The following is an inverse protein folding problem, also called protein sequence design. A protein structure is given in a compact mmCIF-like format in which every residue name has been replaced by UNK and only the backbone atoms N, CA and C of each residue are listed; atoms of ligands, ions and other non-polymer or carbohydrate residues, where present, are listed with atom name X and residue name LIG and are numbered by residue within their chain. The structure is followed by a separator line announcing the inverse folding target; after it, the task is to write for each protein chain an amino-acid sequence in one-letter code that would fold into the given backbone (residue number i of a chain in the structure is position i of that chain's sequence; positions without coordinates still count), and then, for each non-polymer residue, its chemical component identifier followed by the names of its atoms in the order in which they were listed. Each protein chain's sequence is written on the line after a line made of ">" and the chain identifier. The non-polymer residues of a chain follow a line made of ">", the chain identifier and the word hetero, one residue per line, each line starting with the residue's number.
data_IF_242893973439
#
_entry.id   IF_242893973439
#
_cell.length_a   1.000
_cell.length_b   1.000
_cell.length_c   1.000
_cell.angle_alpha   90.00
_cell.angle_beta   90.00
_cell.angle_gamma   90.00
#
_symmetry.space_group_name_H-M   'P 1'
#
loop_
_entity.id
_entity.type
_entity.pdbx_description
1 polymer ?
#
# COMPACT_ATOMS: atom_id res chain seq x y z
N UNK A 1 -20.32 -25.35 53.13
CA UNK A 1 -19.72 -24.07 51.90
C UNK A 1 -19.62 -24.67 50.51
N UNK A 2 -20.07 -23.92 49.89
CA UNK A 2 -20.65 -23.96 48.27
C UNK A 2 -19.48 -23.27 47.29
N UNK A 3 -18.57 -23.44 47.05
CA UNK A 3 -17.90 -23.10 45.74
C UNK A 3 -18.29 -23.36 44.45
N UNK A 4 -18.83 -21.88 43.68
CA UNK A 4 -18.34 -21.14 42.42
C UNK A 4 -18.71 -22.13 41.10
N UNK A 5 -19.81 -21.45 40.52
CA UNK A 5 -20.08 -22.11 39.32
C UNK A 5 -19.14 -21.59 37.95
N UNK A 6 -18.68 -22.07 37.23
CA UNK A 6 -18.18 -21.96 36.04
C UNK A 6 -19.15 -21.01 35.14
N UNK A 7 -17.87 -19.83 34.85
CA UNK A 7 -18.52 -18.59 34.51
C UNK A 7 -18.12 -18.98 32.90
N UNK A 8 -19.72 -19.69 32.35
CA UNK A 8 -19.41 -19.31 30.41
C UNK A 8 -18.83 -18.18 29.80
N UNK A 9 -18.26 -18.19 29.06
CA UNK A 9 -18.12 -16.97 28.55
C UNK A 9 -19.37 -16.67 27.31
N UNK A 10 -19.67 -15.54 27.53
CA UNK A 10 -20.92 -15.12 26.56
C UNK A 10 -20.71 -15.54 25.02
N UNK A 11 -21.11 -16.17 24.63
CA UNK A 11 -21.71 -16.24 23.12
C UNK A 11 -21.71 -15.15 22.45
N UNK A 12 -20.80 -14.60 21.59
CA UNK A 12 -20.78 -13.94 20.30
C UNK A 12 -21.88 -14.11 19.64
N UNK A 13 -23.04 -13.41 19.76
CA UNK A 13 -23.90 -13.26 19.07
C UNK A 13 -23.60 -13.20 17.57
N UNK A 14 -23.75 -14.10 16.41
CA UNK A 14 -23.11 -14.17 15.08
C UNK A 14 -24.19 -12.68 14.10
N UNK A 15 -23.70 -11.82 13.59
CA UNK A 15 -24.79 -10.95 12.47
C UNK A 15 -24.89 -12.08 12.01
N UNK A 16 -26.48 -11.86 11.52
CA UNK A 16 -27.15 -12.33 10.60
C UNK A 16 -26.77 -11.44 9.46
N UNK A 17 -26.36 -11.93 8.49
CA UNK A 17 -26.20 -11.05 7.13
C UNK A 17 -27.60 -11.32 6.27
N UNK A 18 -28.27 -10.19 5.82
CA UNK A 18 -29.36 -10.39 5.26
C UNK A 18 -28.76 -10.17 3.77
N UNK A 19 -29.32 -10.91 2.93
CA UNK A 19 -28.88 -11.09 1.43
C UNK A 19 -29.78 -10.26 0.48
N UNK A 20 -30.86 -9.50 1.12
CA UNK A 20 -31.89 -9.03 0.45
C UNK A 20 -30.58 -7.64 -0.61
N UNK A 21 -30.13 -8.31 -1.89
CA UNK A 21 -29.35 -6.93 -2.91
C UNK A 21 -30.73 -6.19 -3.41
N UNK A 22 -30.96 -5.05 -3.01
CA UNK A 22 -31.64 -4.05 -3.44
C UNK A 22 -31.35 -3.91 -4.62
N UNK A 23 -32.00 -4.17 -6.05
CA UNK A 23 -31.12 -4.55 -7.65
C UNK A 23 -31.99 -3.04 -8.19
N UNK A 24 -31.82 -1.93 -7.09
CA UNK A 24 -31.96 -0.39 -8.42
C UNK A 24 -30.52 0.55 -7.67
N UNK A 25 -29.84 -0.10 -9.12
CA UNK A 25 -28.54 0.20 -9.49
C UNK A 25 -28.81 1.47 -10.74
N UNK A 26 -29.33 2.56 -10.23
CA UNK A 26 -29.30 3.84 -10.97
C UNK A 26 -27.42 3.98 -10.60
N UNK A 27 -27.11 3.82 -11.86
CA UNK A 27 -26.03 4.29 -11.96
C UNK A 27 -25.75 5.78 -12.85
N UNK A 28 -26.21 7.00 -11.95
CA UNK A 28 -25.45 8.23 -12.44
C UNK A 28 -24.51 8.31 -11.78
N UNK A 29 -23.13 8.11 -12.21
CA UNK A 29 -21.80 8.52 -11.91
C UNK A 29 -21.47 9.66 -12.32
N UNK A 30 -21.73 10.70 -12.24
CA UNK A 30 -21.11 12.00 -12.61
C UNK A 30 -21.24 12.41 -11.07
N UNK A 31 -19.87 12.03 -10.61
CA UNK A 31 -19.18 12.46 -8.45
C UNK A 31 -18.19 12.33 -8.06
N UNK A 32 -17.55 13.36 -8.00
CA UNK A 32 -15.92 13.41 -8.13
C UNK A 32 -15.98 12.63 -6.35
N UNK A 33 -15.11 11.51 -6.79
CA UNK A 33 -14.91 10.76 -5.86
C UNK A 33 -13.14 11.66 -4.60
N UNK A 34 -13.03 12.09 -5.26
CA UNK A 34 -11.73 13.56 -4.71
C UNK A 34 -12.46 14.02 -3.54
N UNK A 35 -13.81 14.24 -3.48
CA UNK A 35 -14.60 14.35 -2.01
C UNK A 35 -14.90 13.59 -0.93
N UNK A 36 -14.59 12.48 -1.17
CA UNK A 36 -15.15 11.69 -0.18
C UNK A 36 -14.04 11.30 0.75
N UNK A 37 -12.75 12.29 0.76
CA UNK A 37 -11.95 12.14 2.15
C UNK A 37 -11.71 13.11 2.43
N UNK A 38 -12.46 13.99 2.46
CA UNK A 38 -12.63 15.43 3.14
C UNK A 38 -13.60 15.29 4.80
N UNK A 39 -14.75 14.48 4.75
CA UNK A 39 -15.76 14.11 6.25
C UNK A 39 -14.89 13.79 7.12
N UNK A 40 -13.90 14.52 7.42
CA UNK A 40 -13.29 13.91 8.88
C UNK A 40 -12.60 14.98 9.57
N UNK A 41 -12.81 16.13 9.19
CA UNK A 41 -12.05 17.35 9.90
C UNK A 41 -12.13 18.81 9.71
N UNK A 42 -13.46 19.10 9.59
CA UNK A 42 -13.81 20.68 9.57
C UNK A 42 -13.45 21.14 11.06
N UNK A 43 -12.12 21.39 11.16
CA UNK A 43 -12.20 22.84 11.96
C UNK A 43 -11.15 24.14 11.68
N UNK A 44 -11.67 24.62 10.15
CA UNK A 44 -10.78 26.19 10.05
C UNK A 44 -10.95 27.35 10.44
N UNK A 45 -10.41 27.59 11.38
CA UNK A 45 -10.09 29.26 11.64
C UNK A 45 -9.66 29.89 10.63
N UNK A 46 -10.29 30.89 10.37
CA UNK A 46 -9.30 31.66 8.79
C UNK A 46 -8.29 32.82 9.56
N UNK A 47 -7.33 32.74 9.76
CA UNK A 47 -6.23 34.01 9.91
C UNK A 47 -6.66 35.56 8.09
N UNK A 48 -6.52 36.31 8.80
CA UNK A 48 -6.40 37.08 7.40
C UNK A 48 -4.48 37.22 7.20
N UNK A 49 -4.06 37.43 6.17
CA UNK A 49 -2.91 37.70 5.68
C UNK A 49 -3.23 39.92 5.79
N UNK A 50 -1.96 40.57 6.03
CA UNK A 50 -1.54 41.83 5.83
C UNK A 50 -0.54 42.37 5.92
N UNK A 51 0.76 42.96 5.29
CA UNK A 51 1.84 43.25 6.35
C UNK A 51 1.57 44.95 6.21
N UNK A 52 2.16 45.45 6.86
CA UNK A 52 3.27 47.08 6.54
C UNK A 52 2.81 48.01 7.16
N UNK A 53 3.67 48.24 8.06
CA UNK A 53 3.81 50.11 8.22
C UNK A 53 3.52 51.29 9.47
N UNK A 54 4.61 51.27 10.42
CA UNK A 54 4.97 52.57 10.88
C UNK A 54 4.57 53.00 12.02
N UNK A 55 4.82 53.20 13.50
CA UNK A 55 4.62 54.62 13.81
C UNK A 55 3.89 55.43 14.17
N UNK A 56 3.64 56.08 15.79
CA UNK A 56 3.29 57.37 16.32
C UNK A 56 1.16 56.80 16.75
N UNK A 57 0.85 57.00 17.77
CA UNK A 57 1.59 58.10 18.86
C UNK A 57 0.53 58.57 19.99
N UNK A 58 0.54 58.45 21.18
CA UNK A 58 -0.04 58.70 22.48
C UNK A 58 -1.92 58.54 22.91
N UNK A 59 -2.28 57.74 23.28
CA UNK A 59 -2.80 59.05 24.69
C UNK A 59 -3.13 58.64 25.47
N UNK A 60 -3.91 58.45 26.90
CA UNK A 60 -4.46 57.88 28.02
C UNK A 60 -6.32 58.70 28.42
N UNK A 61 -6.79 57.84 28.93
CA UNK A 61 -7.79 58.00 29.84
C UNK A 61 -8.88 57.18 29.74
N UNK A 62 -8.78 56.20 31.36
CA UNK A 62 -9.91 56.62 32.53
C UNK A 62 -11.17 55.99 32.17
N UNK A 63 -11.35 55.46 33.33
CA UNK A 63 -12.73 54.95 34.48
C UNK A 63 -14.32 55.60 33.09
N UNK A 64 -14.91 54.31 33.47
CA UNK A 64 -15.87 54.67 34.09
C UNK A 64 -16.92 53.28 34.51
N UNK A 65 -17.45 53.43 35.54
CA UNK A 65 -19.06 52.52 35.71
C UNK A 65 -20.19 51.81 34.96
N UNK A 66 -20.92 50.75 35.96
CA UNK A 66 -22.21 50.91 35.82
C UNK A 66 -22.67 49.73 35.74
N UNK A 67 -22.82 48.40 36.49
CA UNK A 67 -24.33 48.24 37.05
C UNK A 67 -24.94 47.52 35.88
N UNK A 68 -25.32 45.90 35.69
CA UNK A 68 -26.13 45.50 36.65
C UNK A 68 -28.31 45.46 35.65
N UNK A 69 -28.47 44.38 35.97
CA UNK A 69 -30.00 44.37 35.62
C UNK A 69 -29.79 43.04 34.21
N UNK A 70 -30.26 42.02 34.65
CA UNK A 70 -31.76 41.15 34.47
C UNK A 70 -32.06 41.37 32.77
N UNK A 71 -32.15 40.15 32.25
CA UNK A 71 -33.78 40.01 31.50
C UNK A 71 -33.55 38.55 31.07
N UNK A 72 -34.39 37.44 31.78
CA UNK A 72 -35.42 37.10 30.83
C UNK A 72 -34.81 36.05 30.26
N UNK A 73 -35.11 34.04 30.69
CA UNK A 73 -35.63 33.12 30.25
C UNK A 73 -37.14 33.18 28.83
N UNK A 74 -36.09 32.94 27.94
CA UNK A 74 -37.04 32.75 26.82
C UNK A 74 -37.50 31.08 26.56
N UNK A 75 -38.18 30.28 26.97
CA UNK A 75 -38.94 29.12 26.85
C UNK A 75 -39.37 28.97 24.88
N UNK A 76 -39.24 28.15 24.37
CA UNK A 76 -39.16 27.90 23.09
C UNK A 76 -39.97 26.46 23.03
N UNK A 77 -41.44 26.71 23.03
CA UNK A 77 -42.71 25.77 23.27
C UNK A 77 -42.17 24.93 21.72
N UNK A 78 -42.10 23.69 21.46
CA UNK A 78 -41.50 23.07 20.15
C UNK A 78 -43.54 22.49 20.36
N UNK A 79 -43.78 22.70 19.52
CA UNK A 79 -45.17 22.51 18.70
C UNK A 79 -44.90 20.83 18.36
N UNK A 80 -45.96 19.90 19.29
CA UNK A 80 -45.79 18.90 18.61
C UNK A 80 -46.60 18.31 17.87
N UNK A 81 -46.10 18.35 16.31
CA UNK A 81 -46.56 17.71 15.70
C UNK A 81 -47.55 16.18 15.39
N UNK A 82 -48.73 16.06 15.26
CA UNK A 82 -49.71 14.86 15.35
C UNK A 82 -48.80 13.63 14.75
N UNK A 83 -48.07 12.89 15.30
CA UNK A 83 -47.51 11.78 15.36
C UNK A 83 -49.16 10.33 15.38
N UNK A 84 -49.90 10.87 14.91
CA UNK A 84 -50.79 9.90 14.91
C UNK A 84 -51.67 9.51 14.02
N UNK A 85 -51.19 9.47 12.56
CA UNK A 85 -51.37 9.22 11.12
C UNK A 85 -51.02 7.65 10.66
N UNK A 86 -49.89 7.67 11.27
CA UNK A 86 -49.43 6.43 10.83
C UNK A 86 -49.46 4.59 10.97
N UNK A 87 -50.29 5.01 12.16
CA UNK A 87 -50.49 3.32 12.91
C UNK A 87 -51.73 2.38 12.42
N UNK A 88 -52.48 2.71 11.39
CA UNK A 88 -53.61 1.77 10.86
C UNK A 88 -53.83 0.74 10.18
N UNK A 89 -52.25 0.64 9.68
CA UNK A 89 -52.36 -0.70 8.46
C UNK A 89 -51.29 -1.19 9.19
N UNK A 90 -50.18 -1.31 10.36
CA UNK A 90 -49.60 -2.11 10.69
C UNK A 90 -50.19 -3.88 10.77
N UNK A 91 -51.30 -4.09 10.26
CA UNK A 91 -52.02 -5.50 10.75
C UNK A 91 -52.23 -6.49 9.11
N UNK A 92 -51.54 -5.90 8.52
CA UNK A 92 -51.27 -7.34 7.20
C UNK A 92 -49.94 -7.97 7.66
N UNK A 93 -50.02 -9.35 8.61
CA UNK A 93 -49.03 -10.33 8.77
C UNK A 93 -48.23 -10.38 7.56
N UNK A 94 -47.07 -10.06 7.67
CA UNK A 94 -46.45 -10.64 6.63
C UNK A 94 -46.21 -11.81 6.54
N UNK A 95 -46.47 -12.36 5.24
CA UNK A 95 -46.38 -13.94 4.77
C UNK A 95 -44.89 -14.23 5.15
N UNK A 96 -44.60 -15.40 6.24
CA UNK A 96 -42.98 -15.46 6.45
C UNK A 96 -42.35 -15.53 5.33
N UNK A 97 -41.13 -14.64 5.26
CA UNK A 97 -40.07 -15.09 3.98
C UNK A 97 -39.65 -16.62 3.87
N UNK A 98 -40.01 -16.89 2.83
CA UNK A 98 -39.47 -18.10 2.40
C UNK A 98 -37.86 -18.85 3.03
N UNK A 99 -38.22 -19.89 4.03
CA UNK A 99 -36.83 -19.89 4.82
C UNK A 99 -35.66 -20.46 3.49
N UNK A 100 -35.14 -19.27 3.56
CA UNK A 100 -33.93 -19.38 2.42
C UNK A 100 -32.78 -20.12 2.91
N UNK A 101 -32.30 -21.41 2.55
CA UNK A 101 -31.56 -21.99 3.35
C UNK A 101 -30.22 -21.55 2.44
N UNK A 102 -28.80 -20.66 3.69
CA UNK A 102 -28.06 -20.12 2.74
C UNK A 102 -26.90 -21.50 2.06
N UNK A 103 -26.45 -20.88 1.15
CA UNK A 103 -26.32 -21.58 0.16
C UNK A 103 -24.60 -22.09 0.94
N UNK A 104 -24.48 -23.47 1.05
CA UNK A 104 -23.05 -23.88 1.58
C UNK A 104 -21.93 -23.83 0.75
N UNK A 105 -20.69 -23.34 1.01
CA UNK A 105 -19.58 -23.12 0.07
C UNK A 105 -18.64 -24.69 0.32
N UNK A 106 -18.81 -25.59 1.32
CA UNK A 106 -18.33 -26.52 1.09
C UNK A 106 -19.01 -27.87 0.61
N UNK A 107 -20.17 -27.51 0.41
CA UNK A 107 -20.91 -28.72 -0.32
C UNK A 107 -20.35 -28.53 -1.94
N UNK A 108 -20.12 -27.41 -2.20
CA UNK A 108 -19.43 -27.21 -3.60
C UNK A 108 -18.02 -28.35 -3.85
N UNK A 109 -17.75 -28.85 -5.33
CA UNK A 109 -16.55 -29.18 -5.33
C UNK A 109 -15.38 -28.67 -5.60
N UNK A 110 -14.40 -28.97 -5.19
CA UNK A 110 -13.06 -28.14 -5.06
C UNK A 110 -13.08 -27.13 -5.95
N UNK A 111 -12.91 -27.78 -7.15
CA UNK A 111 -12.83 -26.74 -8.43
C UNK A 111 -13.70 -25.72 -8.53
N UNK A 112 -14.92 -25.51 -8.07
CA UNK A 112 -15.87 -24.39 -8.09
C UNK A 112 -15.16 -23.81 -6.62
N UNK A 113 -14.86 -24.19 -5.47
CA UNK A 113 -14.12 -23.51 -4.68
C UNK A 113 -13.26 -22.67 -5.13
N UNK A 114 -12.47 -23.15 -5.60
CA UNK A 114 -11.07 -22.65 -6.26
C UNK A 114 -11.48 -21.60 -6.88
N UNK A 115 -12.04 -21.86 -8.01
CA UNK A 115 -12.69 -20.40 -9.17
C UNK A 115 -13.06 -19.64 -8.41
N UNK A 116 -14.40 -19.32 -7.05
CA UNK A 116 -14.41 -18.61 -6.19
C UNK A 116 -13.71 -17.82 -5.20
N UNK A 117 -12.26 -18.65 -4.88
CA UNK A 117 -11.27 -18.43 -4.20
C UNK A 117 -10.45 -17.49 -5.38
N UNK A 118 -10.41 -17.79 -6.45
CA UNK A 118 -10.13 -16.81 -7.62
C UNK A 118 -10.46 -15.26 -7.41
N UNK A 119 -11.90 -15.34 -7.80
CA UNK A 119 -12.40 -13.82 -7.75
C UNK A 119 -12.70 -13.44 -6.71
N UNK A 120 -12.21 -14.06 -5.12
CA UNK A 120 -12.11 -12.86 -3.99
C UNK A 120 -10.98 -12.58 -3.78
N UNK A 121 -9.57 -13.22 -3.93
CA UNK A 121 -8.17 -13.67 -3.69
C UNK A 121 -7.60 -12.69 -4.58
N UNK A 122 -7.88 -12.82 -5.64
CA UNK A 122 -6.71 -12.58 -6.87
C UNK A 122 -7.05 -11.47 -7.55
N UNK A 123 -6.22 -10.43 -7.54
CA UNK A 123 -6.46 -9.31 -8.66
C UNK A 123 -5.49 -9.29 -9.76
N UNK A 124 -6.24 -9.44 -11.00
CA UNK A 124 -6.25 -9.57 -12.78
C UNK A 124 -4.99 -8.77 -12.74
N UNK A 125 -4.89 -7.50 -11.92
CA UNK A 125 -3.76 -6.45 -12.16
C UNK A 125 -2.71 -6.40 -10.83
N UNK A 126 -2.65 -7.61 -10.37
CA UNK A 126 -1.93 -7.37 -9.01
C UNK A 126 -1.99 -6.45 -8.37
N UNK A 127 -1.58 -6.69 -7.11
CA UNK A 127 -1.85 -6.07 -5.53
C UNK A 127 -1.42 -4.61 -5.75
N UNK A 128 -2.01 -3.78 -6.21
CA UNK A 128 -1.34 -2.17 -5.93
C UNK A 128 -1.38 -1.84 -4.74
N UNK A 129 -0.07 -1.65 -3.79
CA UNK A 129 -0.22 -1.01 -2.94
C UNK A 129 0.24 0.45 -2.63
N UNK A 130 0.23 1.04 -1.99
CA UNK A 130 0.50 2.55 -1.75
C UNK A 130 0.30 3.03 -0.32
N UNK A 131 1.22 3.45 -0.08
CA UNK A 131 1.44 4.24 1.41
C UNK A 131 -0.06 5.15 1.72
N UNK A 132 -0.70 5.51 2.71
CA UNK A 132 -1.26 6.37 3.24
C UNK A 132 -1.06 6.67 4.30
N UNK A 133 -1.02 8.63 4.27
CA UNK A 133 -0.30 9.46 5.55
C UNK A 133 -1.73 9.58 6.52
N UNK A 134 -1.55 8.89 7.44
CA UNK A 134 -2.66 9.55 8.34
C UNK A 134 -2.08 9.86 9.54
N UNK A 135 -2.76 11.02 10.28
CA UNK A 135 -2.00 11.70 10.80
C UNK A 135 -1.43 11.03 11.85
N UNK A 136 -1.25 10.08 12.50
CA UNK A 136 -0.08 9.94 13.08
C UNK A 136 0.60 8.46 12.55
N UNK A 137 0.10 7.58 11.45
CA UNK A 137 0.71 6.69 10.83
C UNK A 137 0.58 6.43 9.58
N UNK A 138 1.93 6.00 9.18
CA UNK A 138 1.86 5.28 7.67
C UNK A 138 1.25 3.90 7.41
N UNK A 139 -0.53 3.79 6.47
CA UNK A 139 -0.52 2.84 6.12
C UNK A 139 -0.77 2.39 4.71
N UNK A 140 -0.47 1.07 4.77
CA UNK A 140 -0.29 0.30 3.22
C UNK A 140 -1.61 0.38 2.98
N UNK A 141 -2.24 0.71 1.83
CA UNK A 141 -3.37 0.40 1.11
C UNK A 141 -3.19 0.02 0.07
N UNK A 142 -4.32 -1.26 -0.42
CA UNK A 142 -4.90 -1.53 -2.09
C UNK A 142 -5.20 -0.67 -2.69
N UNK A 143 -4.69 0.20 -3.54
CA UNK A 143 -5.50 0.64 -4.58
C UNK A 143 -5.17 0.24 -6.17
N UNK A 144 -6.37 1.44 -6.74
CA UNK A 144 -6.50 1.31 -8.08
C UNK A 144 -5.17 1.09 -8.78
N UNK A 145 -4.64 0.46 -9.80
CA UNK A 145 -3.46 0.67 -10.53
C UNK A 145 -3.25 2.62 -11.56
N UNK A 146 -4.26 2.97 -11.77
CA UNK A 146 -4.58 4.40 -12.17
C UNK A 146 -3.82 5.41 -10.85
N UNK A 147 -4.33 5.08 -9.85
CA UNK A 147 -3.49 5.71 -8.23
C UNK A 147 -2.65 5.78 -7.73
N UNK A 148 -1.96 4.15 -8.20
CA UNK A 148 -0.49 4.00 -7.64
C UNK A 148 0.11 5.07 -7.29
N UNK A 149 0.65 5.63 -8.31
CA UNK A 149 1.59 7.05 -8.27
C UNK A 149 0.45 8.11 -8.68
N UNK A 150 1.47 9.17 -7.99
CA UNK A 150 1.05 10.71 -8.61
C UNK A 150 0.89 10.82 -10.20
N UNK A 151 -0.04 11.79 -10.42
CA UNK A 151 -0.79 12.33 -11.54
C UNK A 151 0.07 12.60 -12.72
N UNK A 152 1.40 12.20 -12.82
CA UNK A 152 2.74 12.61 -13.40
C UNK A 152 3.18 11.89 -14.70
N UNK A 153 2.76 10.41 -14.29
CA UNK A 153 3.27 9.68 -15.32
C UNK A 153 2.03 9.43 -16.34
N UNK A 154 2.82 9.10 -17.54
CA UNK A 154 1.90 9.09 -19.03
C UNK A 154 2.08 7.83 -19.72
N UNK A 155 2.99 7.19 -19.19
CA UNK A 155 3.65 5.56 -19.72
C UNK A 155 3.96 4.66 -18.53
N UNK A 156 3.22 3.59 -18.17
CA UNK A 156 3.81 2.62 -17.49
C UNK A 156 3.51 1.36 -17.58
N UNK A 157 4.45 0.28 -17.22
CA UNK A 157 4.62 -0.68 -17.13
C UNK A 157 3.44 -1.44 -16.05
N UNK A 158 2.36 -2.01 -16.57
CA UNK A 158 1.23 -2.86 -15.67
C UNK A 158 1.39 -3.63 -15.61
N UNK A 159 0.80 -4.47 -14.44
CA UNK A 159 0.76 -6.08 -14.46
C UNK A 159 -0.57 -6.17 -14.75
N UNK A 160 -0.71 -7.47 -16.09
CA UNK A 160 -2.56 -7.76 -16.33
C UNK A 160 -2.33 -9.04 -16.61
N UNK A 161 -2.82 -10.04 -16.10
CA UNK A 161 -3.59 -11.46 -15.66
C UNK A 161 -2.13 -12.24 -16.20
N UNK A 162 -0.73 -12.26 -15.89
CA UNK A 162 0.24 -12.62 -15.41
C UNK A 162 1.64 -11.83 -16.64
N UNK A 163 1.23 -11.23 -17.08
CA UNK A 163 2.13 -10.33 -17.92
C UNK A 163 2.14 -9.00 -17.56
N UNK A 164 3.49 -8.55 -17.61
CA UNK A 164 4.20 -7.20 -17.28
C UNK A 164 3.86 -6.48 -18.91
N UNK A 165 3.11 -5.42 -19.20
CA UNK A 165 3.01 -4.98 -20.52
C UNK A 165 2.80 -3.52 -20.08
N UNK A 166 2.86 -2.49 -21.22
CA UNK A 166 2.92 -1.05 -21.27
C UNK A 166 1.26 -0.69 -21.27
N UNK A 167 1.04 -0.48 -20.08
CA UNK A 167 -0.24 0.53 -20.39
C UNK A 167 -0.33 1.93 -20.59
N UNK A 168 -1.37 2.14 -21.43
CA UNK A 168 -1.79 3.57 -21.22
C UNK A 168 -2.92 4.20 -19.76
N UNK A 169 -2.67 5.23 -19.63
CA UNK A 169 -3.35 5.57 -18.34
C UNK A 169 -4.80 5.53 -18.94
N UNK A 170 -4.99 5.41 -19.72
CA UNK A 170 -6.63 5.25 -20.14
C UNK A 170 -7.12 3.81 -19.95
N UNK A 171 -6.44 2.68 -20.28
CA UNK A 171 -6.81 1.39 -20.33
C UNK A 171 -6.73 0.97 -18.76
N UNK A 172 -6.16 1.57 -17.76
CA UNK A 172 -6.07 1.17 -16.24
C UNK A 172 -7.45 1.62 -15.57
N UNK A 173 -7.97 0.22 -14.65
CA UNK A 173 -9.22 0.15 -14.11
C UNK A 173 -9.44 1.43 -13.32
N UNK A 174 -10.36 2.60 -13.01
CA UNK A 174 -10.77 3.40 -12.30
C UNK A 174 -10.79 3.05 -10.79
N UNK A 175 -11.81 1.93 -10.85
CA UNK A 175 -11.43 1.21 -9.42
C UNK A 175 -11.10 -0.17 -9.03
N UNK A 176 -10.00 0.00 -7.90
CA UNK A 176 -9.31 -1.15 -7.33
C UNK A 176 -10.52 -2.43 -7.63
N UNK A 177 -9.89 -3.59 -7.26
CA UNK A 177 -10.25 -5.01 -7.31
C UNK A 177 -10.66 -4.91 -6.22
N UNK A 178 -12.49 -5.75 -5.58
CA UNK A 178 -12.49 -6.02 -4.07
C UNK A 178 -12.27 -7.39 -3.66
N UNK A 179 -10.39 -7.53 -2.91
CA UNK A 179 -10.00 -7.97 -2.30
C UNK A 179 -10.59 -8.57 -1.17
N UNK A 180 -10.75 -10.00 -0.98
CA UNK A 180 -11.80 -9.69 0.88
C UNK A 180 -11.05 -10.94 1.56
N UNK A 181 -9.68 -11.01 1.75
CA UNK A 181 -8.75 -11.73 2.36
C UNK A 181 -9.25 -12.56 3.35
N UNK A 182 -10.66 -11.90 4.01
CA UNK A 182 -11.24 -11.73 5.33
C UNK A 182 -11.25 -13.20 5.09
N UNK A 183 -12.10 -14.14 4.17
CA UNK A 183 -12.35 -15.64 3.72
C UNK A 183 -11.62 -16.55 4.73
N UNK A 184 -10.06 -15.97 4.26
CA UNK A 184 -8.57 -16.96 5.07
C UNK A 184 -9.28 -17.60 6.24
N UNK A 185 -10.03 -16.45 6.98
CA UNK A 185 -9.77 -16.59 8.23
C UNK A 185 -11.74 -17.13 9.11
N UNK A 186 -12.43 -17.38 7.94
CA UNK A 186 -13.67 -18.60 8.19
C UNK A 186 -13.43 -19.82 8.43
N UNK A 187 -12.60 -20.78 7.95
CA UNK A 187 -12.07 -22.00 8.31
C UNK A 187 -11.07 -22.82 7.71
N UNK A 188 -10.32 -23.62 8.42
CA UNK A 188 -8.98 -24.51 8.52
C UNK A 188 -8.99 -24.69 6.65
N UNK A 189 -9.96 -25.59 6.44
CA UNK A 189 -10.21 -26.26 5.03
C UNK A 189 -9.87 -25.04 3.65
N UNK A 190 -10.32 -24.37 4.15
CA UNK A 190 -10.65 -22.60 2.87
C UNK A 190 -9.50 -22.00 3.18
N UNK A 191 -8.71 -22.12 4.37
CA UNK A 191 -7.46 -21.23 4.18
C UNK A 191 -5.85 -22.09 3.73
N UNK A 192 -6.60 -23.51 3.84
CA UNK A 192 -5.38 -24.05 3.40
C UNK A 192 -5.99 -24.67 2.21
N UNK A 193 -6.79 -24.57 1.03
CA UNK A 193 -7.12 -24.51 -0.21
C UNK A 193 -6.70 -22.87 -0.54
N UNK A 194 -6.67 -21.65 -0.05
CA UNK A 194 -7.09 -20.70 -1.06
C UNK A 194 -5.77 -19.83 -0.73
N UNK A 195 -5.26 -20.18 0.71
CA UNK A 195 -4.05 -19.39 1.42
C UNK A 195 -3.06 -19.13 -0.06
N UNK A 196 -2.35 -20.27 -0.93
CA UNK A 196 -1.51 -19.79 -1.69
C UNK A 196 -1.78 -18.71 -3.12
N UNK A 197 -3.01 -18.63 -3.70
CA UNK A 197 -3.41 -18.23 -4.55
C UNK A 197 -3.45 -16.76 -4.01
N UNK A 198 -3.66 -15.71 -2.64
CA UNK A 198 -3.38 -14.63 -2.06
C UNK A 198 -1.82 -14.52 -2.02
N UNK A 199 -1.04 -15.35 -1.82
CA UNK A 199 0.68 -14.90 -1.32
C UNK A 199 1.13 -14.81 -3.05
N UNK A 200 0.77 -16.07 -4.34
CA UNK A 200 1.48 -16.45 -5.32
C UNK A 200 1.36 -15.18 -6.07
N UNK A 201 0.33 -14.49 -6.31
CA UNK A 201 0.00 -13.40 -7.00
C UNK A 201 1.27 -11.86 -7.01
N UNK A 202 1.72 -10.94 -7.52
CA UNK A 202 2.22 -9.87 -7.39
C UNK A 202 2.00 -8.94 -6.14
N UNK A 203 2.56 -8.50 -5.61
CA UNK A 203 2.59 -7.56 -5.00
C UNK A 203 3.72 -6.21 -5.32
N UNK A 204 3.03 -5.13 -5.84
CA UNK A 204 3.17 -4.01 -6.69
C UNK A 204 3.50 -3.01 -5.40
N UNK A 205 4.53 -2.02 -5.11
CA UNK A 205 4.45 -1.30 -3.96
C UNK A 205 4.50 -0.12 -4.95
N UNK A 206 4.49 1.08 -4.70
CA UNK A 206 4.41 2.32 -5.10
C UNK A 206 6.11 2.64 -4.60
N UNK A 207 5.90 2.74 -2.77
CA UNK A 207 7.19 2.91 -2.20
C UNK A 207 7.51 2.23 -1.11
N UNK A 208 8.93 2.01 -0.70
CA UNK A 208 9.76 1.01 0.26
C UNK A 208 8.89 1.46 1.12
N UNK A 209 7.95 2.84 2.05
CA UNK A 209 7.42 3.08 2.72
C UNK A 209 5.72 1.83 3.03
N UNK A 210 5.53 1.87 1.53
CA UNK A 210 4.18 0.60 1.35
C UNK A 210 4.77 -0.13 1.45
N UNK A 211 5.92 -1.20 1.20
CA UNK A 211 6.28 -2.23 1.58
C UNK A 211 6.73 -2.61 3.21
N UNK A 212 7.21 -1.67 3.72
CA UNK A 212 7.29 -1.46 5.22
C UNK A 212 5.99 -1.60 6.23
N UNK A 213 4.70 -0.79 5.83
CA UNK A 213 4.10 -0.65 5.92
C UNK A 213 2.92 -2.10 6.21
N UNK A 214 3.02 -2.46 4.90
CA UNK A 214 2.18 -3.66 4.44
C UNK A 214 3.33 -4.77 5.46
N UNK A 215 4.56 -4.99 5.53
CA UNK A 215 5.01 -6.32 6.26
C UNK A 215 5.00 -6.28 7.89
N UNK A 216 4.71 -5.16 8.35
CA UNK A 216 5.21 -5.16 9.61
C UNK A 216 3.96 -5.71 10.50
N UNK A 217 2.40 -5.46 9.86
CA UNK A 217 1.50 -7.05 11.17
C UNK A 217 1.70 -7.87 10.25
N UNK A 218 2.65 -8.40 9.36
CA UNK A 218 2.73 -9.60 8.97
C UNK A 218 3.65 -10.27 9.75
N UNK A 219 3.48 -12.01 10.28
CA UNK A 219 4.09 -12.70 10.50
C UNK A 219 4.86 -12.91 9.91
N UNK A 220 6.53 -13.68 9.94
CA UNK A 220 7.60 -14.29 9.21
C UNK A 220 7.54 -15.72 8.28
N UNK A 221 6.10 -16.54 9.10
CA UNK A 221 5.56 -17.63 8.04
C UNK A 221 4.47 -16.93 7.01
N UNK A 222 4.25 -15.70 7.01
CA UNK A 222 3.32 -15.35 5.95
C UNK A 222 4.50 -14.46 5.08
N UNK A 223 5.41 -13.84 5.14
CA UNK A 223 6.48 -13.02 4.68
C UNK A 223 6.80 -14.35 4.09
N UNK A 224 7.54 -14.97 4.04
CA UNK A 224 7.93 -16.72 3.50
C UNK A 224 7.29 -17.27 2.62
N UNK A 225 5.86 -16.89 2.53
CA UNK A 225 5.02 -17.07 1.43
C UNK A 225 4.44 -16.06 -0.29
N UNK A 226 5.52 -14.75 0.42
CA UNK A 226 5.58 -13.43 -0.59
C UNK A 226 6.70 -14.69 -2.16
N UNK A 227 6.24 -14.32 -3.11
CA UNK A 227 6.80 -15.27 -4.38
C UNK A 227 7.18 -14.02 -5.50
N UNK A 228 6.09 -12.71 -5.22
CA UNK A 228 6.76 -11.92 -6.31
C UNK A 228 6.66 -10.17 -5.97
N UNK A 229 7.33 -9.57 -6.03
CA UNK A 229 7.31 -7.86 -4.89
C UNK A 229 7.95 -7.18 -6.45
N UNK A 230 7.57 -6.47 -6.37
CA UNK A 230 7.79 -5.02 -7.10
C UNK A 230 8.03 -3.69 -6.48
N UNK A 231 8.57 -2.93 -6.70
CA UNK A 231 9.22 -1.48 -6.18
C UNK A 231 8.76 -0.63 -7.46
N UNK A 232 8.15 0.42 -7.58
CA UNK A 232 8.05 1.34 -9.05
C UNK A 232 8.92 2.48 -8.64
N UNK A 233 8.56 3.10 -9.94
CA UNK A 233 10.00 4.13 -10.48
C UNK A 233 10.73 4.80 -9.31
N UNK A 234 9.49 5.83 -8.40
CA UNK A 234 9.91 6.70 -7.58
C UNK A 234 10.02 6.24 -5.88
N UNK A 235 9.85 4.55 -5.82
CA UNK A 235 9.73 4.00 -4.15
C UNK A 235 11.18 3.90 -3.76
N UNK A 236 12.11 3.99 -4.09
CA UNK A 236 13.44 4.13 -3.53
C UNK A 236 13.72 4.96 -2.62
N UNK A 237 13.49 5.50 -1.30
CA UNK A 237 13.42 6.05 -0.37
C UNK A 237 14.56 5.93 0.54
N UNK A 238 15.74 6.89 0.16
CA UNK A 238 16.91 7.02 1.07
C UNK A 238 16.89 7.01 2.19
N UNK A 239 17.33 6.24 3.24
CA UNK A 239 17.32 6.34 4.81
C UNK A 239 16.26 5.39 5.60
N UNK A 240 15.38 4.92 4.48
CA UNK A 240 14.54 3.96 5.24
C UNK A 240 14.33 2.77 4.59
N UNK A 241 15.25 2.35 3.49
CA UNK A 241 15.21 1.32 2.86
C UNK A 241 15.38 -0.25 3.42
N UNK A 242 16.35 -0.38 4.66
CA UNK A 242 17.10 -0.70 5.48
C UNK A 242 15.72 -1.28 6.46
N UNK A 243 15.10 -1.13 7.23
CA UNK A 243 13.80 -1.22 8.11
C UNK A 243 12.81 -2.60 6.91
N UNK A 244 12.58 -1.89 5.96
CA UNK A 244 11.60 -2.79 4.65
C UNK A 244 12.53 -4.13 4.72
N UNK A 245 13.60 -4.49 4.51
CA UNK A 245 14.63 -5.08 4.30
C UNK A 245 14.90 -6.43 5.34
N UNK A 246 14.81 -5.56 6.47
CA UNK A 246 15.47 -6.07 7.73
C UNK A 246 14.13 -7.31 7.46
N UNK A 247 12.44 -6.91 7.29
CA UNK A 247 11.23 -7.20 8.18
C UNK A 247 11.06 -8.17 6.46
N UNK A 248 11.74 -7.98 5.56
CA UNK A 248 11.83 -9.09 4.32
C UNK A 248 13.22 -10.64 4.03
N UNK A 249 13.62 -10.32 5.57
CA UNK A 249 14.52 -10.97 5.48
C UNK A 249 14.11 -13.00 5.50
N UNK A 250 12.53 -12.89 6.22
CA UNK A 250 12.14 -14.26 6.37
C UNK A 250 11.74 -14.69 4.70
N UNK A 251 11.30 -13.83 3.42
CA UNK A 251 10.57 -13.84 2.27
C UNK A 251 11.75 -14.84 1.49
N UNK A 252 12.22 -15.98 2.26
CA UNK A 252 13.24 -17.22 1.63
C UNK A 252 12.36 -17.69 0.38
N UNK A 253 11.84 -17.44 0.01
CA UNK A 253 10.51 -18.12 -1.52
C UNK A 253 10.47 -17.44 -2.36
N UNK A 254 10.66 -16.05 -2.67
CA UNK A 254 10.62 -14.78 -3.60
C UNK A 254 11.66 -15.36 -4.59
N UNK A 255 10.18 -15.35 -5.62
CA UNK A 255 10.82 -15.51 -7.06
C UNK A 255 11.39 -14.66 -7.75
N UNK A 256 10.41 -13.36 -7.60
CA UNK A 256 10.76 -11.82 -8.32
C UNK A 256 10.96 -10.78 -7.26
N UNK A 257 11.89 -10.31 -7.32
CA UNK A 257 11.89 -9.38 -6.68
C UNK A 257 12.40 -8.09 -8.05
N UNK A 258 11.68 -7.64 -8.22
CA UNK A 258 11.37 -6.07 -9.09
C UNK A 258 11.85 -4.98 -8.55
N UNK A 259 12.73 -3.91 -9.04
CA UNK A 259 12.99 -2.51 -8.90
C UNK A 259 12.85 -2.10 -9.98
N UNK A 260 11.44 -1.15 -10.89
CA UNK A 260 11.39 -0.27 -11.52
C UNK A 260 11.96 1.31 -11.54
N UNK A 261 12.72 1.09 -9.89
CA UNK A 261 13.23 2.48 -9.33
C UNK A 261 14.82 2.39 -9.45
N UNK A 262 15.68 3.36 -9.68
CA UNK A 262 16.42 4.04 -9.70
C UNK A 262 17.19 4.12 -8.18
N UNK A 263 17.73 3.00 -8.27
CA UNK A 263 18.29 2.64 -6.39
C UNK A 263 20.26 3.66 -6.89
N UNK A 264 20.41 3.32 -7.72
CA UNK A 264 21.95 4.26 -7.91
C UNK A 264 21.47 5.85 -7.84
N UNK A 265 22.35 6.63 -6.87
CA UNK A 265 22.21 7.93 -6.74
C UNK A 265 22.79 8.50 -8.25
N UNK A 266 21.77 9.79 -8.74
CA UNK A 266 21.81 10.49 -9.93
C UNK A 266 23.62 11.76 -9.92
N UNK A 267 24.02 11.44 -8.81
CA UNK A 267 25.47 11.77 -8.50
C UNK A 267 26.91 11.34 -9.22
N UNK A 268 26.04 10.09 -9.14
CA UNK A 268 27.09 8.86 -10.10
C UNK A 268 27.58 9.29 -11.47
N UNK A 269 26.60 10.19 -11.95
CA UNK A 269 26.47 10.39 -13.46
C UNK A 269 27.50 11.28 -13.78
N UNK A 270 28.88 11.97 -12.55
CA UNK A 270 29.24 13.29 -13.40
C UNK A 270 30.80 12.73 -14.31
N UNK A 271 31.04 11.59 -14.37
CA UNK A 271 32.22 10.76 -15.41
C UNK A 271 31.26 10.48 -16.64
N UNK A 272 32.19 10.07 -17.86
CA UNK A 272 32.54 9.88 -18.94
C UNK A 272 31.67 8.27 -18.75
N UNK A 273 31.56 7.41 -19.84
CA UNK A 273 31.03 5.99 -20.13
C UNK A 273 31.56 5.08 -19.21
N UNK A 274 30.81 4.86 -18.41
CA UNK A 274 30.90 3.95 -17.03
C UNK A 274 30.98 2.27 -17.71
N UNK A 275 32.19 1.67 -17.69
CA UNK A 275 32.29 0.46 -17.47
C UNK A 275 31.24 -0.31 -16.75
N UNK A 276 30.01 -1.39 -17.87
CA UNK A 276 29.57 -2.79 -16.91
C UNK A 276 29.88 -3.05 -15.96
N UNK A 277 31.18 -3.42 -15.60
CA UNK A 277 31.70 -3.82 -14.04
C UNK A 277 31.89 -2.81 -13.46
N UNK A 278 32.13 -1.80 -13.37
CA UNK A 278 32.06 -0.66 -12.32
C UNK A 278 30.80 -0.46 -12.03
N UNK A 279 29.93 -0.36 -12.98
CA UNK A 279 28.33 -0.20 -12.65
C UNK A 279 27.94 -0.96 -11.92
N UNK A 280 28.04 -2.50 -11.90
CA UNK A 280 27.69 -3.70 -11.00
C UNK A 280 28.19 -3.55 -9.82
N UNK A 281 29.69 -2.92 -9.63
CA UNK A 281 30.19 -3.19 -8.45
C UNK A 281 29.19 -1.87 -7.32
N UNK A 282 29.12 -0.67 -8.23
CA UNK A 282 28.57 0.62 -7.36
C UNK A 282 27.21 0.11 -7.17
N UNK A 283 26.64 -0.43 -7.98
CA UNK A 283 25.25 -0.92 -7.49
C UNK A 283 24.80 -1.98 -6.39
N UNK A 284 26.08 -2.82 -6.41
CA UNK A 284 26.36 -3.81 -5.26
C UNK A 284 25.99 -3.06 -4.11
N UNK A 285 27.33 -2.01 -4.13
CA UNK A 285 27.54 -1.83 -2.79
C UNK A 285 26.19 -0.88 -2.66
N UNK A 286 25.75 -0.22 -3.08
CA UNK A 286 24.16 0.89 -2.86
C UNK A 286 23.11 -0.04 -2.29
N UNK A 287 22.85 -1.33 -2.86
CA UNK A 287 21.96 -2.06 -2.80
C UNK A 287 22.31 -3.14 -1.23
N UNK A 288 23.39 -3.43 -1.30
CA UNK A 288 23.94 -3.67 0.02
C UNK A 288 24.06 -3.13 1.42
N UNK A 289 24.19 -1.65 1.14
CA UNK A 289 24.13 -0.95 1.92
C UNK A 289 22.76 -0.96 2.59
N UNK A 290 21.86 -1.24 1.93
CA UNK A 290 20.18 -0.89 2.26
C UNK A 290 19.69 -1.60 2.44
N UNK A 291 19.80 -3.31 1.62
CA UNK A 291 19.25 -4.10 1.94
C UNK A 291 20.37 -5.38 2.57
N UNK A 292 21.24 -5.16 3.17
CA UNK A 292 21.92 -6.41 3.96
C UNK A 292 21.38 -7.43 4.54
N UNK A 293 20.41 -7.08 5.61
CA UNK A 293 19.31 -7.83 6.08
C UNK A 293 18.74 -8.90 5.52
N UNK A 294 18.04 -8.39 4.35
CA UNK A 294 17.40 -9.43 2.94
C UNK A 294 19.06 -10.42 2.74
N UNK A 295 19.77 -9.65 2.12
CA UNK A 295 20.95 -10.50 1.16
C UNK A 295 21.52 -11.31 2.25
N UNK A 296 22.17 -11.06 3.66
CA UNK A 296 22.78 -11.97 4.18
C UNK A 296 21.85 -13.20 4.45
N UNK A 297 20.42 -13.43 4.55
CA UNK A 297 19.45 -14.26 5.16
C UNK A 297 19.33 -15.38 3.37
N UNK A 298 18.92 -14.57 2.57
CA UNK A 298 18.88 -14.94 1.26
C UNK A 298 19.89 -15.61 0.69
N UNK A 299 20.83 -15.01 0.74
CA UNK A 299 22.40 -15.98 -0.09
C UNK A 299 22.76 -17.70 1.06
N UNK A 300 22.26 -17.30 2.55
CA UNK A 300 22.02 -18.59 2.99
C UNK A 300 21.50 -19.94 3.22
N UNK A 301 20.09 -19.26 2.56
CA UNK A 301 19.23 -19.83 2.28
C UNK A 301 19.35 -20.74 0.77
N UNK A 302 19.46 -19.87 -0.24
CA UNK A 302 19.88 -20.43 -1.91
C UNK A 302 20.64 -20.28 -2.58
N UNK A 303 21.44 -19.45 -1.98
CA UNK A 303 23.07 -19.31 -2.53
C UNK A 303 22.84 -18.03 -3.26
N UNK A 304 24.29 -17.34 -3.69
CA UNK A 304 24.47 -15.99 -4.25
C UNK A 304 24.07 -15.92 -5.57
N UNK A 305 24.03 -17.28 -6.30
CA UNK A 305 24.12 -17.40 -7.63
C UNK A 305 22.66 -17.13 -8.08
N UNK A 306 21.93 -17.81 -6.93
CA UNK A 306 20.37 -18.06 -7.37
C UNK A 306 19.39 -15.70 -7.22
N UNK A 307 20.34 -15.34 -6.71
CA UNK A 307 20.01 -13.96 -7.11
C UNK A 307 19.86 -13.13 -8.43
N UNK A 308 20.69 -13.98 -9.21
CA UNK A 308 20.64 -13.32 -10.48
C UNK A 308 19.06 -13.98 -11.05
N UNK A 309 18.33 -14.58 -10.84
CA UNK A 309 17.39 -14.77 -11.41
C UNK A 309 15.97 -14.38 -10.40
N UNK A 310 16.34 -13.99 -9.14
CA UNK A 310 15.25 -13.26 -8.44
C UNK A 310 15.47 -11.84 -8.89
N UNK A 311 16.71 -11.21 -8.45
CA UNK A 311 16.82 -9.46 -8.66
C UNK A 311 16.72 -9.48 -10.27
N UNK A 312 15.48 -8.27 -10.47
CA UNK A 312 15.06 -7.49 -11.25
C UNK A 312 15.09 -6.29 -11.62
N UNK A 313 16.00 -5.37 -12.47
CA UNK A 313 15.95 -4.04 -12.14
C UNK A 313 15.61 -3.27 -13.78
N UNK A 314 15.14 -2.39 -13.17
CA UNK A 314 14.77 -1.14 -14.46
C UNK A 314 15.67 -1.05 -15.58
N UNK A 315 15.18 -0.94 -17.05
CA UNK A 315 15.84 -0.43 -17.79
C UNK A 315 17.11 0.97 -17.28
N UNK A 316 16.62 1.41 -16.68
CA UNK A 316 16.93 3.36 -16.02
C UNK A 316 18.07 2.50 -15.16
N UNK A 317 18.17 1.60 -14.52
CA UNK A 317 19.66 1.36 -14.01
C UNK A 317 20.88 0.73 -14.87
N UNK A 318 20.73 0.29 -16.12
CA UNK A 318 21.29 0.18 -16.42
C UNK A 318 21.69 1.14 -18.05
N UNK A 319 21.15 2.01 -17.60
CA UNK A 319 21.58 3.10 -18.41
C UNK A 319 22.09 3.96 -17.72
N UNK A 320 23.21 4.38 -18.43
CA UNK A 320 24.79 5.70 -18.04
C UNK A 320 23.50 6.99 -18.55
N UNK A 321 23.43 7.86 -17.43
CA UNK A 321 23.65 9.38 -18.16
C UNK A 321 24.08 10.19 -17.77
N UNK A 322 25.06 10.96 -18.42
CA UNK A 322 26.23 11.65 -18.30
C UNK A 322 26.34 13.22 -18.61
N UNK A 323 26.71 14.03 -18.16
CA UNK A 323 26.55 15.67 -18.59
C UNK A 323 28.34 15.58 -19.46
N UNK A 324 28.13 15.73 -20.62
CA UNK A 324 28.83 15.97 -21.46
C UNK A 324 29.39 17.49 -21.59
N UNK A 325 30.42 18.23 -21.90
CA UNK A 325 30.82 19.31 -21.78
C UNK A 325 29.91 19.94 -22.93
N UNK A 326 29.42 19.20 -23.83
CA UNK A 326 28.88 19.93 -25.20
C UNK A 326 26.97 20.33 -24.86
N UNK A 327 27.21 20.39 -23.12
CA UNK A 327 25.35 20.28 -22.81
C UNK A 327 24.48 19.31 -23.30
N UNK A 328 24.57 18.64 -23.94
CA UNK A 328 23.73 17.87 -24.29
C UNK A 328 24.05 16.07 -23.66
N UNK A 329 22.63 15.92 -22.98
CA UNK A 329 22.64 14.56 -22.58
C UNK A 329 22.87 13.32 -23.45
N UNK A 330 23.80 13.04 -23.02
CA UNK A 330 24.48 11.66 -23.68
C UNK A 330 23.84 10.55 -22.79
N UNK A 331 22.59 9.14 -23.83
CA UNK A 331 22.44 8.42 -22.76
C UNK A 331 23.14 7.36 -23.46
N UNK A 332 23.65 6.17 -22.54
CA UNK A 332 24.51 4.99 -23.40
C UNK A 332 23.07 4.52 -23.51
N UNK A 333 23.32 3.69 -25.03
CA UNK A 333 22.20 2.90 -25.25
C UNK A 333 22.21 1.22 -24.21
N UNK A 334 20.84 0.97 -23.35
CA UNK A 334 20.45 0.06 -23.11
C UNK A 334 21.01 -0.97 -23.90
N UNK A 335 21.41 -2.23 -23.39
CA UNK A 335 22.03 -3.85 -24.34
C UNK A 335 21.41 -5.19 -23.45
N UNK A 336 21.14 -5.96 -23.51
CA UNK A 336 20.88 -7.19 -22.61
C UNK A 336 22.10 -7.96 -22.34
N UNK A 337 22.99 -7.96 -23.34
CA UNK A 337 24.82 -8.01 -22.96
C UNK A 337 25.23 -7.32 -21.94
N UNK A 338 24.81 -6.19 -21.79
CA UNK A 338 25.41 -4.96 -20.77
C UNK A 338 24.39 -5.56 -19.38
N UNK A 339 22.90 -5.63 -19.48
CA UNK A 339 22.71 -6.02 -18.44
C UNK A 339 23.22 -7.00 -17.45
N UNK A 340 23.24 -8.22 -18.39
CA UNK A 340 23.84 -9.13 -17.96
C UNK A 340 25.43 -9.01 -17.44
N UNK A 341 25.81 -8.26 -17.88
CA UNK A 341 27.86 -7.96 -17.07
C UNK A 341 27.58 -7.45 -16.12
N UNK A 342 26.64 -6.59 -16.08
CA UNK A 342 26.16 -5.76 -14.68
C UNK A 342 26.22 -6.51 -13.82
N UNK A 343 24.95 -7.31 -14.02
CA UNK A 343 24.17 -8.34 -13.21
C UNK A 343 25.89 -9.85 -12.53
N UNK A 344 25.56 -9.90 -13.42
CA UNK A 344 27.22 -10.52 -12.91
C UNK A 344 28.29 -9.78 -12.17
N UNK A 345 28.99 -8.90 -12.46
CA UNK A 345 29.28 -8.37 -11.63
C UNK A 345 29.07 -7.86 -10.14
N UNK A 346 27.73 -7.20 -9.76
CA UNK A 346 26.75 -7.29 -9.03
C UNK A 346 27.46 -8.05 -7.67
N UNK A 347 26.92 -9.40 -8.34
CA UNK A 347 26.73 -10.68 -7.56
C UNK A 347 28.23 -10.91 -7.10
N UNK A 348 29.35 -10.46 -7.88
CA UNK A 348 30.41 -10.96 -7.42
C UNK A 348 30.79 -9.86 -6.65
N UNK A 349 30.53 -8.93 -6.35
CA UNK A 349 30.93 -7.60 -5.58
C UNK A 349 29.92 -7.95 -4.21
N UNK A 350 28.88 -8.27 -4.25
CA UNK A 350 28.03 -8.76 -3.09
C UNK A 350 28.99 -10.36 -2.42
N UNK A 351 29.06 -11.54 -2.99
CA UNK A 351 29.87 -12.39 -2.51
C UNK A 351 31.47 -11.80 -2.06
N UNK A 352 31.87 -10.86 -2.13
CA UNK A 352 32.92 -10.48 -1.59
C UNK A 352 32.79 -9.12 -0.68
N UNK A 353 31.69 -8.28 -0.45
CA UNK A 353 31.53 -7.76 0.91
C UNK A 353 30.60 -8.65 1.87
N UNK A 354 29.94 -9.69 1.56
CA UNK A 354 29.59 -10.46 2.71
C UNK A 354 30.41 -11.10 3.27
N UNK A 355 31.23 -11.41 2.53
CA UNK A 355 32.55 -12.26 3.46
C UNK A 355 33.39 -11.25 4.05
N UNK A 356 33.72 -9.88 4.15
CA UNK A 356 34.37 -8.83 4.41
C UNK A 356 33.73 -8.63 5.93
N UNK A 357 35.27 -8.53 6.55
CA UNK A 357 34.83 -8.94 8.10
C UNK A 357 34.73 -7.34 8.54
N UNK A 358 33.69 -6.92 9.16
CA UNK A 358 33.07 -5.76 9.93
C UNK A 358 34.33 -4.89 10.72
N UNK A 359 35.65 -4.45 10.17
CA UNK A 359 36.02 -3.41 10.92
C UNK A 359 35.47 -2.45 11.04
N UNK A 360 34.89 -1.80 13.05
CA UNK A 360 34.44 -0.99 12.88
C UNK A 360 35.66 0.38 13.14
N UNK A 361 35.87 1.16 12.49
CA UNK A 361 36.54 2.17 12.07
C UNK A 361 36.42 3.38 13.49
N UNK A 362 36.68 2.73 14.57
CA UNK A 362 36.82 3.89 15.75
C UNK A 362 37.91 4.45 15.80
N UNK A 363 38.02 5.52 15.98
CA UNK A 363 39.48 6.38 15.62
C UNK A 363 39.72 7.23 17.30
#
# INVERSE_FOLDING_TARGET
>A
MSTNGTARYPKRRRNTVNYNVDLDIDIDIEGDEAERSEKLGDDVTPLPNGATASAHDDSIHEESDSEAEDATYGSRKSKKRSLKRRLKNANKKAKPTPKWKPFRLLDLPAELRLKIYEEILVDPHGVYIRTYDDKYEKVAVHVSPRFIDGTTYRDRKGYVKGEWKELKKGDLPFNRYQLSPNILATCKMVHDESVSLLWKQPFIFADVHGLLSFLLPLRPTTIARLEDITILKDGWVMGRNTPAFVLLRDAVNLKNLRFDCQIRGARDYRNASMAPALMGEKLADRFFKDCHPFLRSFMRHRGAEALIDVLKFGKEEFVHRYYSFSQTYTTEDWSEEKEQKVMEAMVNQLKVIVKRKTTPKFK
#
